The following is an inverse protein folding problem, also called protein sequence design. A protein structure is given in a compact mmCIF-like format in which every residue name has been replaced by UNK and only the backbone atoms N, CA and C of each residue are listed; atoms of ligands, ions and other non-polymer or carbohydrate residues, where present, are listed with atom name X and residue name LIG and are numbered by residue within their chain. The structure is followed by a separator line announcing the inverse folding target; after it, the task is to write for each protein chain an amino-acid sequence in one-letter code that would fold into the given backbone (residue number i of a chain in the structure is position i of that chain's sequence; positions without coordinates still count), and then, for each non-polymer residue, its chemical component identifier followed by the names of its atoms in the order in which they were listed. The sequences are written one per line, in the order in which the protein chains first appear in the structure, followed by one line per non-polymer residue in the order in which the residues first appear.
data_IF_458018071655
#
_entry.id   IF_458018071655
#
_cell.length_a   1.000
_cell.length_b   1.000
_cell.length_c   1.000
_cell.angle_alpha   90.00
_cell.angle_beta   90.00
_cell.angle_gamma   90.00
#
_symmetry.space_group_name_H-M   'P 1'
#
loop_
_entity.id
_entity.type
_entity.pdbx_description
1 polymer ?
#
# COMPACT_ATOMS: atom_id res chain seq x y z
N UNK A 1 6.38 24.23 -5.24
CA UNK A 1 5.25 23.89 -6.27
C UNK A 1 4.30 22.47 -5.04
N UNK A 2 3.29 22.79 -4.97
CA UNK A 2 2.65 22.02 -3.94
C UNK A 2 1.60 21.10 -4.37
N UNK A 3 1.79 19.78 -4.99
CA UNK A 3 1.17 18.66 -5.72
C UNK A 3 -0.03 18.33 -4.70
N UNK A 4 -0.53 18.80 -4.13
CA UNK A 4 -1.95 18.37 -3.46
C UNK A 4 -2.79 17.37 -4.46
N UNK A 5 -2.09 16.20 -4.40
CA UNK A 5 -2.71 15.04 -5.19
C UNK A 5 -4.53 15.13 -4.09
N UNK A 6 -5.24 14.73 -5.45
CA UNK A 6 -6.80 14.78 -4.64
C UNK A 6 -7.50 13.75 -3.82
N UNK A 7 -8.16 14.07 -3.16
CA UNK A 7 -8.71 13.22 -2.20
C UNK A 7 -9.47 12.05 -2.87
N UNK A 8 -9.50 12.04 -4.59
CA UNK A 8 -10.07 11.03 -4.94
C UNK A 8 -8.92 9.78 -5.32
N UNK A 9 -7.49 10.37 -5.86
CA UNK A 9 -7.13 9.49 -5.88
C UNK A 9 -5.70 8.65 -4.54
N UNK A 10 -6.55 9.48 -3.66
CA UNK A 10 -5.79 8.87 -2.36
C UNK A 10 -6.53 7.70 -1.38
N UNK A 11 -8.16 8.24 -1.94
CA UNK A 11 -8.59 7.13 -1.39
C UNK A 11 -8.85 5.65 -2.32
N UNK A 12 -8.23 5.80 -3.89
CA UNK A 12 -8.32 5.02 -4.78
C UNK A 12 -6.52 4.28 -4.36
N UNK A 13 -5.78 5.05 -3.76
CA UNK A 13 -4.11 4.31 -3.11
C UNK A 13 -4.80 3.25 -1.82
N UNK A 14 -5.72 3.93 -1.43
CA UNK A 14 -6.14 3.10 -0.29
C UNK A 14 -6.74 1.39 -0.54
N UNK A 15 -7.99 1.97 -1.27
CA UNK A 15 -8.57 0.34 -1.90
C UNK A 15 -7.48 -0.51 -2.76
N UNK A 16 -6.28 -0.10 -3.50
CA UNK A 16 -5.83 -0.80 -4.10
C UNK A 16 -4.56 -1.42 -3.02
N UNK A 17 -4.33 -0.60 -1.55
CA UNK A 17 -3.61 -1.08 -0.83
C UNK A 17 -4.60 -2.30 0.25
N UNK A 18 -5.60 -2.40 0.23
CA UNK A 18 -6.48 -3.17 0.93
C UNK A 18 -6.63 -4.45 0.01
N UNK A 19 -7.01 -4.42 -1.45
CA UNK A 19 -7.40 -5.44 -2.54
C UNK A 19 -5.85 -6.15 -2.55
N UNK A 20 -4.72 -5.72 -2.96
CA UNK A 20 -3.09 -6.74 -2.81
C UNK A 20 -3.36 -7.35 -1.68
N UNK A 21 -3.08 -6.72 -0.11
CA UNK A 21 -2.86 -6.97 0.68
C UNK A 21 -3.60 -8.64 0.72
N UNK A 22 -5.36 -8.16 0.83
CA UNK A 22 -6.16 -9.42 1.13
C UNK A 22 -5.56 -10.30 -0.10
N UNK A 23 -5.13 -10.07 -1.24
CA UNK A 23 -5.12 -11.02 -2.66
C UNK A 23 -3.78 -12.00 -2.10
N UNK A 24 -2.88 -11.36 -1.44
CA UNK A 24 -1.55 -12.02 -1.19
C UNK A 24 -2.04 -12.86 0.42
N UNK A 25 -2.48 -12.44 0.85
CA UNK A 25 -2.96 -13.09 1.48
C UNK A 25 -3.62 -14.30 2.04
N UNK A 26 -4.64 -13.69 1.33
CA UNK A 26 -5.24 -15.05 0.78
C UNK A 26 -5.02 -16.21 -0.02
N UNK A 27 -4.31 -15.75 -1.30
CA UNK A 27 -3.33 -16.63 -2.23
C UNK A 27 -2.51 -17.46 -1.23
N UNK A 28 -1.66 -16.96 0.06
CA UNK A 28 -0.64 -18.05 0.87
C UNK A 28 -1.72 -18.78 1.56
N UNK A 29 -2.94 -18.27 1.92
CA UNK A 29 -3.47 -19.20 3.04
C UNK A 29 -4.54 -20.35 1.83
N UNK A 30 -4.07 -20.25 0.48
CA UNK A 30 -4.48 -21.04 -0.05
C UNK A 30 -6.78 -20.97 -0.03
N UNK A 31 -7.24 -19.63 0.01
CA UNK A 31 -8.39 -19.20 -0.46
C UNK A 31 -8.39 -18.66 -1.27
N UNK A 32 -8.50 -19.17 -2.57
CA UNK A 32 -8.76 -19.24 -3.87
C UNK A 32 -9.22 -18.01 -4.58
N UNK A 33 -10.84 -18.36 -3.97
CA UNK A 33 -11.93 -17.75 -4.41
C UNK A 33 -12.25 -16.47 -3.77
N UNK A 34 -11.88 -15.80 -2.82
CA UNK A 34 -11.15 -14.88 -2.26
C UNK A 34 -10.35 -13.84 -2.92
N UNK A 35 -9.13 -15.02 -2.79
CA UNK A 35 -8.00 -14.27 -3.59
C UNK A 35 -8.25 -13.34 -5.01
N UNK A 36 -8.85 -14.53 -5.65
CA UNK A 36 -9.72 -14.24 -7.37
C UNK A 36 -10.60 -13.05 -7.54
N UNK A 37 -11.36 -12.43 -5.86
CA UNK A 37 -11.97 -11.68 -6.34
C UNK A 37 -11.45 -10.05 -5.42
N UNK A 38 -10.77 -10.42 -4.70
CA UNK A 38 -9.50 -9.17 -4.39
C UNK A 38 -8.58 -9.14 -5.29
N UNK A 39 -8.24 -9.86 -6.54
CA UNK A 39 -7.29 -9.70 -7.74
C UNK A 39 -8.28 -8.65 -8.39
N UNK A 40 -9.57 -8.62 -8.64
CA UNK A 40 -10.67 -7.97 -9.09
C UNK A 40 -10.34 -6.72 -8.68
N UNK A 41 -10.85 -6.08 -7.35
CA UNK A 41 -10.92 -5.14 -6.83
C UNK A 41 -9.43 -4.63 -7.00
N UNK A 42 -8.65 -4.99 -7.10
CA UNK A 42 -6.86 -4.92 -7.24
C UNK A 42 -7.15 -4.15 -8.84
N UNK A 43 -7.44 -4.96 -9.77
CA UNK A 43 -7.19 -4.22 -11.28
C UNK A 43 -8.01 -3.43 -11.46
N UNK A 44 -9.60 -3.05 -10.80
CA UNK A 44 -10.56 -1.74 -11.02
C UNK A 44 -9.77 -0.37 -10.41
N UNK A 45 -9.47 -1.03 -9.41
CA UNK A 45 -8.71 0.41 -8.28
C UNK A 45 -6.93 0.43 -9.07
N UNK A 46 -6.91 -0.54 -9.71
CA UNK A 46 -5.28 0.02 -10.29
C UNK A 46 -5.58 0.72 -11.34
N UNK A 47 -6.71 0.57 -12.76
CA UNK A 47 -7.32 1.33 -13.54
C UNK A 47 -7.77 2.57 -13.58
N UNK A 48 -8.74 2.73 -12.27
CA UNK A 48 -8.92 3.88 -11.75
C UNK A 48 -8.02 4.75 -11.23
N UNK A 49 -6.89 4.28 -10.56
CA UNK A 49 -5.78 5.30 -10.46
C UNK A 49 -4.68 5.47 -11.19
N UNK A 50 -4.61 4.57 -12.32
CA UNK A 50 -3.79 5.27 -13.68
C UNK A 50 -4.76 5.97 -14.20
N UNK A 51 -5.90 6.41 -14.38
CA UNK A 51 -6.96 7.40 -15.18
C UNK A 51 -6.92 8.76 -14.38
N UNK A 52 -7.21 8.67 -12.94
CA UNK A 52 -7.26 9.58 -12.27
C UNK A 52 -5.57 10.62 -12.28
N UNK A 53 -4.85 9.42 -11.79
CA UNK A 53 -3.29 9.97 -12.31
C UNK A 53 -2.95 10.67 -13.17
N UNK A 54 -3.07 10.42 -14.09
CA UNK A 54 -3.06 11.10 -15.36
C UNK A 54 -3.85 12.58 -15.53
N UNK A 55 -4.98 12.31 -15.00
CA UNK A 55 -5.83 13.26 -14.74
C UNK A 55 -4.56 14.76 -14.26
N UNK A 56 -3.96 14.39 -13.20
CA UNK A 56 -3.31 15.06 -11.91
C UNK A 56 -1.99 15.28 -12.48
N UNK A 57 -1.70 14.97 -13.69
CA UNK A 57 -0.24 15.28 -14.19
C UNK A 57 0.72 14.54 -13.77
N UNK A 58 0.23 13.74 -12.76
CA UNK A 58 1.34 12.03 -12.69
C UNK A 58 2.07 11.63 -13.60
N UNK A 59 3.10 11.49 -13.83
CA UNK A 59 4.14 10.70 -14.87
C UNK A 59 3.21 9.33 -14.77
N UNK A 60 3.01 8.28 -15.43
CA UNK A 60 2.78 7.13 -16.11
C UNK A 60 4.27 6.06 -14.92
N UNK A 61 5.50 6.66 -14.82
CA UNK A 61 6.50 5.98 -14.03
C UNK A 61 6.26 5.90 -12.67
N UNK A 62 5.52 7.23 -12.35
CA UNK A 62 5.16 7.15 -11.02
C UNK A 62 4.00 6.69 -10.56
N UNK A 63 3.13 6.47 -11.69
CA UNK A 63 1.49 5.85 -11.31
C UNK A 63 2.19 4.04 -11.06
N UNK A 64 3.16 3.49 -12.03
CA UNK A 64 3.48 2.20 -12.11
C UNK A 64 4.06 1.53 -10.79
N UNK A 65 5.43 3.01 -10.95
CA UNK A 65 6.11 2.67 -9.77
C UNK A 65 5.35 2.80 -8.10
N UNK A 66 3.95 3.08 -8.05
CA UNK A 66 3.26 3.14 -6.40
C UNK A 66 2.39 2.04 -6.82
N UNK A 67 2.10 1.73 -7.79
CA UNK A 67 1.23 0.04 -8.29
C UNK A 67 2.21 -1.02 -7.55
N UNK A 68 3.61 -0.87 -8.61
CA UNK A 68 4.49 -2.19 -7.82
C UNK A 68 4.86 -2.37 -6.47
N UNK A 69 5.06 -0.91 -6.14
CA UNK A 69 5.43 -0.45 -4.45
C UNK A 69 4.39 -1.45 -3.77
N UNK A 70 3.70 -1.22 -4.12
CA UNK A 70 2.45 -1.39 -3.08
C UNK A 70 1.39 -3.05 -3.35
N UNK A 71 2.15 -3.50 -4.69
CA UNK A 71 1.93 -5.14 -4.78
C UNK A 71 2.88 -5.94 -4.10
N UNK A 72 4.14 -5.29 -4.30
CA UNK A 72 5.28 -6.40 -4.03
C UNK A 72 5.53 -5.98 -2.10
N UNK A 73 5.09 -4.63 -1.95
CA UNK A 73 5.05 -4.99 -0.18
C UNK A 73 3.83 -6.25 0.52
N UNK A 74 2.83 -5.86 -0.04
CA UNK A 74 1.61 -7.24 -0.02
C UNK A 74 2.48 -8.38 -0.11
N UNK A 75 2.95 -9.05 -1.04
CA UNK A 75 3.41 -9.97 -1.35
C UNK A 75 4.77 -10.23 -0.09
N UNK A 76 5.62 -9.50 0.53
CA UNK A 76 6.85 -9.64 0.73
C UNK A 76 5.92 -9.97 2.20
N UNK A 77 5.64 -9.31 2.88
CA UNK A 77 4.41 -9.59 4.00
C UNK A 77 3.79 -11.12 3.94
N UNK A 78 3.09 -10.91 2.89
CA UNK A 78 2.17 -12.35 2.75
C UNK A 78 3.42 -13.63 3.04
N UNK A 79 4.72 -13.55 2.09
CA UNK A 79 5.75 -14.22 1.75
C UNK A 79 6.43 -14.68 3.45
N UNK A 80 7.02 -13.31 3.98
CA UNK A 80 7.38 -13.71 5.36
C UNK A 80 6.73 -14.61 6.33
N UNK A 81 5.22 -13.67 6.44
CA UNK A 81 4.87 -14.56 7.55
C UNK A 81 3.87 -15.92 7.55
N UNK A 82 4.35 -16.23 5.97
CA UNK A 82 3.42 -17.82 5.57
C UNK A 82 5.19 -18.13 5.54
N UNK A 83 5.87 -18.01 6.05
CA UNK A 83 7.57 -18.80 5.88
C UNK A 83 7.83 -18.86 4.92
N UNK A 84 7.55 -18.04 3.84
CA UNK A 84 8.08 -18.17 2.19
C UNK A 84 9.32 -17.14 2.30
N UNK A 85 10.47 -17.29 2.72
CA UNK A 85 11.42 -16.37 3.06
C UNK A 85 12.43 -15.57 1.88
N UNK A 86 12.99 -16.90 0.81
CA UNK A 86 13.35 -16.73 -0.38
C UNK A 86 12.36 -15.22 -1.28
N UNK A 87 11.23 -16.31 -1.51
CA UNK A 87 10.63 -15.07 -2.00
C UNK A 87 10.08 -13.49 -1.40
N UNK A 88 10.11 -13.40 -0.10
CA UNK A 88 10.17 -12.56 0.58
C UNK A 88 10.84 -11.91 0.74
N UNK A 89 12.17 -12.31 0.17
CA UNK A 89 13.40 -11.10 -0.17
C UNK A 89 13.37 -10.34 -1.41
N UNK A 90 13.00 -11.29 -2.60
CA UNK A 90 12.61 -10.98 -3.35
C UNK A 90 11.73 -9.61 -3.24
N UNK A 91 10.65 -9.83 -2.92
CA UNK A 91 9.49 -8.88 -3.22
C UNK A 91 9.64 -7.67 -2.50
N UNK A 92 10.68 -8.23 -0.96
CA UNK A 92 11.46 -6.59 -0.10
C UNK A 92 12.29 -5.86 -1.12
N UNK A 93 12.50 -6.95 -1.90
CA UNK A 93 13.76 -5.64 -3.02
C UNK A 93 13.13 -4.70 -4.35
N UNK A 94 12.75 -5.12 -4.84
CA UNK A 94 11.34 -5.15 -5.74
C UNK A 94 10.52 -3.72 -4.97
N UNK A 95 10.17 -3.98 -3.72
CA UNK A 95 9.28 -3.09 -3.53
C UNK A 95 10.25 -2.01 -2.69
N UNK A 96 11.49 -2.29 -2.54
CA UNK A 96 12.48 -1.24 -2.11
C UNK A 96 13.05 -0.24 -3.48
N UNK A 97 13.11 -1.10 -4.67
CA UNK A 97 13.32 0.01 -5.26
C UNK A 97 11.96 0.93 -6.28
N UNK A 98 10.71 0.41 -6.13
CA UNK A 98 9.83 0.82 -6.37
C UNK A 98 9.68 2.30 -5.66
N UNK A 99 9.56 2.21 -4.34
CA UNK A 99 9.80 3.51 -3.64
C UNK A 99 10.94 4.21 -3.69
N UNK A 100 12.27 3.57 -3.77
CA UNK A 100 13.35 4.61 -4.24
C UNK A 100 12.81 5.53 -5.77
N UNK A 101 12.32 4.72 -6.77
CA UNK A 101 11.89 5.43 -8.11
C UNK A 101 10.90 6.42 -7.88
N UNK A 102 9.95 6.53 -7.06
CA UNK A 102 8.98 7.43 -6.37
C UNK A 102 9.65 8.40 -6.07
N UNK A 103 10.15 8.31 -5.18
CA UNK A 103 11.05 9.63 -4.35
C UNK A 103 11.99 10.69 -5.92
N UNK A 104 12.85 9.57 -6.19
CA UNK A 104 13.55 9.92 -7.64
C UNK A 104 12.59 10.65 -8.64
N UNK A 105 11.47 10.35 -9.06
CA UNK A 105 10.42 11.38 -9.63
C UNK A 105 10.09 12.80 -9.28
N UNK A 106 9.80 12.90 -8.59
CA UNK A 106 9.09 14.17 -7.66
C UNK A 106 8.57 14.46 -8.07
N UNK A 107 7.77 13.56 -8.62
CA UNK A 107 5.81 13.74 -8.72
C UNK A 107 4.99 14.40 -7.54
N UNK A 108 5.38 13.43 -6.64
CA UNK A 108 4.77 13.80 -5.30
C UNK A 108 5.83 13.85 -4.35
N UNK A 109 5.14 14.79 -2.78
CA UNK A 109 6.07 15.00 -2.02
C UNK A 109 6.98 13.84 -0.99
N UNK A 110 7.95 13.53 -0.43
CA UNK A 110 8.39 12.71 0.37
C UNK A 110 7.48 12.43 1.27
N UNK A 111 7.13 13.10 1.69
CA UNK A 111 5.62 13.26 2.95
C UNK A 111 4.61 11.88 2.17
N UNK A 112 4.11 12.56 1.22
CA UNK A 112 2.95 11.53 0.38
C UNK A 112 3.42 10.67 0.23
N UNK A 113 4.86 10.08 -0.24
CA UNK A 113 5.00 8.92 -0.60
C UNK A 113 5.55 7.99 0.70
N UNK A 114 5.71 8.29 1.71
CA UNK A 114 6.13 7.41 2.65
C UNK A 114 4.89 7.73 3.17
N UNK A 115 4.14 8.23 3.47
CA UNK A 115 2.61 7.97 4.18
C UNK A 115 1.65 6.37 3.25
N UNK A 116 1.76 6.65 1.87
CA UNK A 116 1.28 5.35 0.95
C UNK A 116 2.40 4.21 1.11
N UNK A 117 3.40 4.45 1.22
CA UNK A 117 4.14 3.16 1.59
C UNK A 117 3.95 3.04 2.79
N UNK A 118 3.69 3.13 3.93
CA UNK A 118 3.38 2.57 5.03
C UNK A 118 1.88 2.31 4.93
N UNK A 119 1.06 3.44 5.07
CA UNK A 119 -0.30 2.48 4.80
C UNK A 119 -0.68 0.88 3.95
N UNK A 120 0.09 1.01 2.65
CA UNK A 120 0.25 0.16 2.27
C UNK A 120 0.94 -1.33 2.91
N UNK A 121 2.55 -1.18 3.43
CA UNK A 121 2.39 -2.03 4.15
C UNK A 121 1.82 -2.63 5.54
N UNK A 122 1.24 -1.56 6.14
CA UNK A 122 0.22 -1.79 7.08
C UNK A 122 -1.21 -2.52 7.22
N UNK A 123 -1.43 -2.26 6.17
CA UNK A 123 -2.78 -3.15 5.52
C UNK A 123 -2.25 -4.31 5.01
N UNK A 124 -0.98 -4.30 4.59
CA UNK A 124 -0.57 -5.98 4.17
C UNK A 124 -0.22 -6.87 5.37
N UNK A 125 0.19 -6.19 6.77
CA UNK A 125 0.40 -6.82 7.68
C UNK A 125 -1.30 -7.29 8.81
N UNK A 126 -2.06 -6.36 8.39
CA UNK A 126 -3.72 -6.65 9.12
C UNK A 126 -4.13 -7.70 8.07
N UNK A 127 -4.31 -7.65 7.09
CA UNK A 127 -4.91 -8.98 5.88
C UNK A 127 -4.05 -10.25 6.20
N UNK A 128 -2.83 -9.94 6.67
CA UNK A 128 -2.13 -11.30 6.33
C UNK A 128 -2.38 -11.81 7.89
N UNK A 129 -2.23 -10.80 8.80
CA UNK A 129 -2.38 -11.50 10.34
C UNK A 129 -3.31 -11.76 10.78
N UNK A 130 -5.04 -10.83 9.81
CA UNK A 130 -6.31 -11.58 10.12
C UNK A 130 -5.87 -12.77 9.69
N UNK A 131 -5.69 -13.43 8.55
CA UNK A 131 -6.05 -14.50 7.40
C UNK A 131 -4.86 -15.54 8.78
N UNK A 132 -3.98 -15.64 9.06
CA UNK A 132 -3.06 -16.17 9.96
C UNK A 132 -4.04 -16.55 11.42
N UNK A 133 -4.99 -15.85 11.66
CA UNK A 133 -6.00 -15.99 13.30
C UNK A 133 -5.29 -15.27 14.08
N UNK A 134 -4.34 -13.70 13.91
CA UNK A 134 -3.49 -13.27 15.03
C UNK A 134 -4.76 -11.86 15.62
N UNK A 135 -5.24 -11.79 16.41
CA UNK A 135 -6.31 -10.80 16.38
C UNK A 135 -5.05 -9.47 16.91
N UNK A 136 -4.55 -9.87 17.63
CA UNK A 136 -3.79 -8.69 18.29
C UNK A 136 -2.69 -8.07 17.03
N UNK A 137 -2.26 -8.67 16.63
CA UNK A 137 -0.90 -7.83 15.18
C UNK A 137 -2.20 -7.72 14.21
N UNK A 138 -3.11 -8.08 13.78
CA UNK A 138 -3.87 -7.80 13.08
C UNK A 138 -5.13 -6.16 13.39
N UNK A 139 -5.14 -6.11 14.64
CA UNK A 139 -5.63 -4.57 15.14
C UNK A 139 -4.26 -3.54 15.12
N UNK A 140 -3.17 -4.12 15.77
CA UNK A 140 -2.24 -3.19 15.59
C UNK A 140 -1.62 -2.70 13.94
N UNK A 141 -1.69 -3.63 13.17
CA UNK A 141 -1.52 -3.42 11.29
C UNK A 141 -2.87 -2.59 10.59
N UNK A 142 -4.41 -2.79 11.34
CA UNK A 142 -4.88 -2.18 10.96
C UNK A 142 -5.21 -0.65 11.21
N UNK A 143 -4.93 -0.37 12.73
CA UNK A 143 -4.50 0.86 13.26
C UNK A 143 -4.00 1.99 12.99
N UNK A 144 -2.62 0.97 12.48
CA UNK A 144 -1.58 2.07 11.49
C UNK A 144 -1.85 2.16 10.26
N UNK A 145 -2.65 1.31 9.61
CA UNK A 145 -3.11 1.73 7.95
C UNK A 145 -4.16 2.78 7.61
N UNK A 146 -5.06 2.87 9.06
CA UNK A 146 -5.96 3.83 9.05
C UNK A 146 -5.56 4.97 9.40
N UNK A 147 -4.48 5.44 10.29
CA UNK A 147 -3.61 6.29 10.87
C UNK A 147 -2.84 7.28 9.83
N UNK A 148 -2.62 6.19 9.05
CA UNK A 148 -1.78 6.91 7.14
C UNK A 148 -2.52 6.98 6.43
N UNK A 149 -3.74 6.45 6.06
CA UNK A 149 -5.05 6.53 5.23
C UNK A 149 -5.65 8.01 5.63
N UNK A 150 -5.52 8.58 7.15
CA UNK A 150 -5.91 9.18 7.82
C UNK A 150 -5.52 11.31 7.29
N UNK A 151 -3.76 10.74 7.71
CA UNK A 151 -2.89 11.71 6.92
C UNK A 151 -3.14 12.04 5.27
N UNK A 152 -2.84 10.94 4.48
CA UNK A 152 -3.23 10.71 3.12
C UNK A 152 -4.65 11.21 2.92
N UNK A 153 -5.79 11.90 3.83
CA UNK A 153 -6.64 12.51 3.53
C UNK A 153 -6.87 13.70 4.04
N UNK A 154 -6.08 14.33 5.13
CA UNK A 154 -6.00 15.44 5.46
C UNK A 154 -5.81 16.14 4.33
N UNK A 155 -6.38 17.90 4.67
CA UNK A 155 -5.95 18.91 3.97
C UNK A 155 -4.46 19.47 4.30
N UNK A 156 -3.71 19.96 3.79
CA UNK A 156 -2.24 20.45 4.23
C UNK A 156 -1.73 21.32 5.84
N UNK A 157 -3.01 21.61 6.49
CA UNK A 157 -2.68 22.48 7.58
C UNK A 157 -2.37 21.71 8.88
N UNK A 158 -2.85 20.21 8.72
CA UNK A 158 -2.82 19.54 10.02
C UNK A 158 -0.95 18.32 9.71
N UNK A 159 -0.29 19.34 10.87
CA UNK A 159 1.10 18.57 10.61
C UNK A 159 1.23 17.07 10.85
N UNK A 160 2.43 16.30 10.42
CA UNK A 160 2.70 14.95 11.11
C UNK A 160 2.93 15.25 13.03
N UNK A 161 1.89 15.31 13.61
CA UNK A 161 2.61 15.03 15.41
C UNK A 161 1.61 13.17 15.31
N UNK A 162 2.45 12.21 15.51
CA UNK A 162 2.51 11.06 16.35
C UNK A 162 1.78 9.93 15.49
N UNK A 163 2.80 9.04 14.59
CA UNK A 163 2.93 7.79 14.85
C UNK A 163 4.10 7.05 14.95
N UNK A 164 5.40 7.53 15.09
CA UNK A 164 6.45 7.05 15.88
C UNK A 164 6.62 7.51 17.09
N UNK A 165 5.96 6.28 17.70
CA UNK A 165 6.57 6.07 18.88
C UNK A 165 6.10 4.62 19.33
N UNK A 166 6.88 4.38 19.06
CA UNK A 166 6.63 2.51 19.84
C UNK A 166 7.43 1.59 19.12
N UNK A 167 8.95 1.27 20.03
CA UNK A 167 9.73 0.09 19.60
C UNK A 167 9.58 -0.89 20.52
#
# INVERSE_FOLDING_TARGET
MRNTVSVDLRNIWEKMSRAAAWHCANSRAGVFPDANRDLREWDEATEEAMAIGTCKDLSQETLDNVKWGIWNGAWHTANRLFGNQGDAQQDLGRWTRHWQLVHEQQDLSTALVDDIRWMAWNFAEWATNVRKGSQFWANIGYDRAVCHASYILQPPTSGPEQCHAGS
#
